data_IF_849919576732
#
_entry.id   IF_849919576732
#
_cell.length_a   1.000
_cell.length_b   1.000
_cell.length_c   1.000
_cell.angle_alpha   90.00
_cell.angle_beta   90.00
_cell.angle_gamma   90.00
#
_symmetry.space_group_name_H-M   'P 1'
#
loop_
_entity.id
_entity.type
_entity.pdbx_description
1 polymer ?
#
# COMPACT_ATOMS: atom_id res chain seq x y z
N UNK A 1 -10.26 7.58 39.54
CA UNK A 1 -10.91 8.12 38.49
C UNK A 1 -9.68 9.28 37.40
N UNK A 2 -8.55 8.23 36.83
CA UNK A 2 -7.44 8.82 36.47
C UNK A 2 -7.76 9.22 34.89
N UNK A 3 -6.98 10.39 34.71
CA UNK A 3 -7.43 11.51 33.42
C UNK A 3 -7.23 10.84 32.16
N UNK A 4 -8.46 9.70 31.70
CA UNK A 4 -8.50 9.40 30.18
C UNK A 4 -8.48 10.73 29.49
N UNK A 5 -8.24 10.66 28.26
CA UNK A 5 -8.46 12.08 27.51
C UNK A 5 -10.09 11.13 26.97
N UNK A 6 -11.67 12.27 27.14
CA UNK A 6 -12.55 11.85 27.12
C UNK A 6 -12.75 12.31 25.89
N UNK A 7 -12.66 11.50 25.25
CA UNK A 7 -12.17 11.26 23.23
C UNK A 7 -14.15 10.94 22.85
N UNK A 8 -14.62 11.80 21.84
CA UNK A 8 -15.96 11.86 21.05
C UNK A 8 -16.03 10.65 20.35
N UNK A 9 -16.09 9.66 20.21
CA UNK A 9 -15.98 8.40 19.65
C UNK A 9 -14.84 7.42 19.73
N UNK A 10 -14.77 6.75 21.00
CA UNK A 10 -14.02 5.82 21.58
C UNK A 10 -13.34 4.65 20.37
N UNK A 11 -14.54 3.95 19.65
CA UNK A 11 -14.64 2.96 18.62
C UNK A 11 -13.08 3.24 17.86
N UNK A 12 -13.33 4.97 17.07
CA UNK A 12 -12.47 5.54 16.20
C UNK A 12 -11.29 5.19 17.00
N UNK A 13 -11.33 6.19 18.01
CA UNK A 13 -10.18 6.55 19.35
C UNK A 13 -9.10 5.20 19.24
N UNK A 14 -9.39 3.87 19.79
CA UNK A 14 -8.80 2.58 19.69
C UNK A 14 -8.47 1.89 18.13
N UNK A 15 -9.25 2.22 17.49
CA UNK A 15 -8.55 1.41 16.07
C UNK A 15 -7.38 2.53 15.14
N UNK A 16 -7.48 3.60 16.03
CA UNK A 16 -6.12 4.55 15.40
C UNK A 16 -5.14 3.96 16.22
N UNK A 17 -5.58 3.66 17.26
CA UNK A 17 -4.19 3.25 18.79
C UNK A 17 -3.67 1.91 18.10
N UNK A 18 -4.61 1.31 17.95
CA UNK A 18 -4.50 -0.49 17.28
C UNK A 18 -3.49 -0.16 16.12
N UNK A 19 -3.74 0.84 14.93
CA UNK A 19 -3.26 1.04 13.68
C UNK A 19 -1.62 1.63 13.82
N UNK A 20 -1.74 2.24 14.61
CA UNK A 20 -0.36 3.03 15.42
C UNK A 20 0.62 2.13 15.86
N UNK A 21 -0.22 1.47 16.79
CA UNK A 21 0.78 0.18 17.38
C UNK A 21 1.26 -1.02 16.52
N UNK A 22 0.69 -1.69 15.18
CA UNK A 22 0.95 -2.07 14.20
C UNK A 22 2.10 -1.13 13.16
N UNK A 23 1.53 -0.06 12.84
CA UNK A 23 2.50 0.99 12.26
C UNK A 23 4.10 0.86 12.58
N UNK A 24 4.21 1.46 13.84
CA UNK A 24 5.26 1.48 14.68
C UNK A 24 5.89 0.09 14.56
N UNK A 25 5.46 -1.69 14.82
CA UNK A 25 6.16 -2.68 14.63
C UNK A 25 6.68 -2.83 12.83
N UNK A 26 5.64 -2.61 12.13
CA UNK A 26 6.03 -2.80 10.47
C UNK A 26 6.96 -1.60 10.15
N UNK A 27 7.11 -0.21 10.68
CA UNK A 27 8.49 0.34 10.44
C UNK A 27 9.68 -0.28 11.29
N UNK A 28 9.71 -1.10 12.63
CA UNK A 28 10.50 -1.20 13.02
C UNK A 28 11.29 -2.47 12.07
N UNK A 29 10.38 -3.00 11.57
CA UNK A 29 10.89 -4.72 10.87
C UNK A 29 11.25 -3.72 9.76
N UNK A 30 10.66 -3.21 9.09
CA UNK A 30 11.16 -2.67 7.65
C UNK A 30 12.69 -1.75 8.03
N UNK A 31 13.04 -1.14 8.84
CA UNK A 31 14.49 -0.46 9.41
C UNK A 31 15.34 -1.94 9.82
N UNK A 32 14.98 -2.87 10.53
CA UNK A 32 15.77 -4.35 10.45
C UNK A 32 16.68 -4.71 8.86
N UNK A 33 15.60 -4.88 8.58
CA UNK A 33 15.25 -5.62 7.28
C UNK A 33 16.04 -4.61 6.07
N UNK A 34 15.97 -3.12 6.19
CA UNK A 34 16.71 -2.76 5.48
C UNK A 34 18.08 -2.06 5.54
N UNK A 35 18.79 -2.42 6.70
CA UNK A 35 19.86 -2.37 7.67
C UNK A 35 20.44 -3.71 7.47
N UNK A 36 19.62 -4.84 7.23
CA UNK A 36 20.41 -5.84 7.40
C UNK A 36 20.73 -5.90 5.54
N UNK A 37 20.65 -5.31 4.84
CA UNK A 37 20.64 -5.55 3.43
C UNK A 37 21.77 -4.10 3.10
N UNK A 38 22.00 -2.85 3.34
CA UNK A 38 22.37 -1.96 3.50
C UNK A 38 21.76 -0.39 2.56
N UNK A 39 20.12 -0.99 2.92
CA UNK A 39 19.90 0.03 2.20
C UNK A 39 18.57 0.86 3.23
N UNK A 40 18.55 2.19 2.70
CA UNK A 40 17.42 2.98 3.85
C UNK A 40 16.54 3.09 3.61
N UNK A 41 15.87 2.98 4.76
CA UNK A 41 14.12 3.14 5.13
C UNK A 41 14.17 4.28 5.58
N UNK A 42 12.59 5.49 4.56
CA UNK A 42 12.87 6.02 5.17
C UNK A 42 10.88 6.41 5.01
N UNK A 43 10.76 7.20 6.51
CA UNK A 43 9.05 7.58 6.58
C UNK A 43 8.92 8.99 6.58
N UNK A 44 9.86 9.71 6.42
CA UNK A 44 9.92 11.34 6.49
C UNK A 44 11.12 11.66 5.31
N UNK A 45 10.34 12.85 4.98
CA UNK A 45 11.48 13.36 3.87
C UNK A 45 12.84 14.04 4.33
N UNK A 46 13.65 13.79 3.59
CA UNK A 46 15.21 14.23 3.98
C UNK A 46 15.58 15.53 3.72
N UNK A 47 14.67 16.81 3.65
CA UNK A 47 15.24 17.87 3.24
C UNK A 47 14.70 18.19 4.69
N UNK A 48 15.40 19.52 5.52
CA UNK A 48 14.69 20.32 6.24
C UNK A 48 13.49 20.77 5.65
N UNK A 49 12.61 21.50 6.55
CA UNK A 49 11.57 22.61 6.22
C UNK A 49 12.32 23.83 5.91
N UNK A 50 11.43 24.83 5.45
CA UNK A 50 11.62 26.03 5.18
C UNK A 50 11.86 26.36 6.60
N UNK A 51 11.59 26.18 7.73
CA UNK A 51 11.79 26.59 8.69
C UNK A 51 13.12 26.07 9.73
N UNK A 52 13.85 24.95 8.98
CA UNK A 52 14.55 24.59 9.55
C UNK A 52 14.68 23.26 9.96
N UNK A 53 13.24 22.60 10.44
CA UNK A 53 12.67 21.69 11.29
C UNK A 53 12.56 20.14 9.93
N UNK A 54 13.33 19.15 10.89
CA UNK A 54 13.01 17.79 10.07
C UNK A 54 11.44 17.56 9.38
N UNK A 55 11.79 17.39 8.21
CA UNK A 55 9.96 17.09 7.43
C UNK A 55 9.41 15.88 8.31
N UNK A 56 8.05 16.02 8.43
CA UNK A 56 6.98 14.70 9.16
C UNK A 56 6.78 13.96 7.97
N UNK A 57 6.71 14.09 7.10
CA UNK A 57 5.72 13.50 5.68
C UNK A 57 7.20 13.31 5.01
N UNK A 58 6.82 12.11 4.24
CA UNK A 58 7.78 11.54 3.08
C UNK A 58 6.71 12.22 2.25
N UNK A 59 7.53 13.31 0.91
CA UNK A 59 6.29 13.55 -0.11
C UNK A 59 7.18 13.22 -0.90
N UNK A 60 6.57 12.63 -1.98
CA UNK A 60 7.18 12.62 -3.12
C UNK A 60 6.28 13.08 -4.63
N UNK A 61 7.00 12.91 -5.58
CA UNK A 61 5.98 13.63 -6.72
C UNK A 61 6.20 12.63 -8.15
N UNK A 62 5.07 13.17 -8.97
CA UNK A 62 4.77 12.65 -9.94
C UNK A 62 5.39 13.35 -11.12
N UNK A 63 5.46 13.09 -12.17
CA UNK A 63 6.13 13.95 -13.53
C UNK A 63 5.89 15.19 -13.85
N UNK A 64 4.42 15.48 -13.09
CA UNK A 64 3.50 16.33 -13.55
C UNK A 64 3.76 18.08 -12.20
N UNK A 65 4.56 17.17 -10.81
CA UNK A 65 4.81 17.80 -9.71
C UNK A 65 3.68 17.50 -8.55
N UNK A 66 2.40 16.51 -8.98
CA UNK A 66 1.65 16.46 -8.16
C UNK A 66 2.67 15.68 -6.78
N UNK A 67 1.98 16.21 -5.78
CA UNK A 67 2.71 15.34 -4.40
C UNK A 67 1.74 14.55 -3.73
N UNK A 68 2.70 13.66 -3.08
CA UNK A 68 1.98 12.52 -2.57
C UNK A 68 2.80 12.02 -1.54
N UNK A 69 2.19 11.76 -0.08
CA UNK A 69 2.60 11.52 0.97
C UNK A 69 2.18 10.05 0.88
N UNK A 70 4.06 9.08 0.70
CA UNK A 70 3.68 7.73 0.71
C UNK A 70 4.52 7.40 2.56
N UNK A 71 3.76 6.28 3.04
CA UNK A 71 4.25 5.55 4.67
C UNK A 71 5.59 5.92 4.49
N UNK A 72 6.43 4.98 3.72
CA UNK A 72 7.41 4.32 3.80
C UNK A 72 8.12 4.30 2.18
N UNK A 73 8.98 3.93 2.34
CA UNK A 73 10.21 3.89 1.25
C UNK A 73 11.62 3.03 1.69
N UNK A 74 11.75 2.32 0.62
CA UNK A 74 13.14 2.06 1.01
C UNK A 74 13.97 2.16 -0.22
N UNK A 75 15.21 2.64 0.22
CA UNK A 75 15.88 3.24 -1.04
C UNK A 75 17.63 2.62 -1.00
N UNK A 76 17.96 2.75 -2.09
CA UNK A 76 19.24 2.53 -2.23
C UNK A 76 20.22 3.39 -1.40
N UNK A 77 21.61 3.15 -1.56
CA UNK A 77 22.78 3.69 -1.48
C UNK A 77 23.21 5.12 -2.08
N UNK A 78 22.69 5.16 -3.53
CA UNK A 78 22.29 6.56 -4.04
C UNK A 78 21.31 7.25 -4.15
N UNK A 79 20.28 6.64 -2.98
CA UNK A 79 19.00 7.75 -2.37
C UNK A 79 17.54 7.30 -3.92
N UNK A 80 17.81 5.98 -4.49
CA UNK A 80 16.79 6.17 -5.50
C UNK A 80 16.10 4.59 -4.67
N UNK A 81 14.83 5.37 -4.88
CA UNK A 81 13.91 4.45 -4.37
C UNK A 81 13.28 3.29 -5.04
N UNK A 82 13.34 1.83 -4.45
CA UNK A 82 13.10 0.84 -4.74
C UNK A 82 12.29 0.11 -4.39
N UNK A 83 11.37 0.43 -3.10
CA UNK A 83 10.21 -0.33 -2.75
C UNK A 83 9.63 1.02 -1.94
N UNK A 84 7.93 0.93 -2.38
CA UNK A 84 7.14 1.93 -1.57
C UNK A 84 6.29 1.01 -0.81
N UNK A 85 5.81 1.98 0.38
CA UNK A 85 5.17 1.17 1.72
C UNK A 85 3.70 1.41 1.58
N UNK A 86 3.12 1.24 2.08
CA UNK A 86 1.60 1.67 2.24
C UNK A 86 0.99 0.92 3.30
N UNK A 87 0.61 1.34 4.89
CA UNK A 87 -0.49 0.83 5.40
C UNK A 87 -1.46 1.27 5.95
N UNK A 88 -2.21 0.29 5.91
CA UNK A 88 -3.60 0.63 6.74
C UNK A 88 -4.66 -0.32 7.35
N UNK A 89 -5.05 0.51 8.46
CA UNK A 89 -6.06 -0.22 9.45
C UNK A 89 -7.32 -0.20 9.15
N UNK A 90 -8.45 -0.80 8.93
CA UNK A 90 -9.79 -0.50 8.45
C UNK A 90 -10.46 -1.41 9.03
N UNK A 91 -11.21 -1.50 10.71
CA UNK A 91 -12.20 -1.85 11.27
C UNK A 91 -13.91 -2.32 10.39
N UNK A 92 -13.71 -1.12 9.51
CA UNK A 92 -15.05 -0.99 8.67
C UNK A 92 -14.99 -0.94 7.46
N UNK A 93 -15.78 -1.50 6.61
CA UNK A 93 -15.35 -1.81 4.80
C UNK A 93 -15.83 -0.43 4.31
N UNK A 94 -16.53 0.45 4.77
CA UNK A 94 -16.93 1.88 4.10
C UNK A 94 -16.31 2.61 3.70
N UNK A 95 -14.94 2.63 4.18
CA UNK A 95 -13.87 3.45 3.59
C UNK A 95 -12.60 2.67 2.43
N UNK A 96 -12.39 1.53 2.10
CA UNK A 96 -12.40 0.57 1.74
C UNK A 96 -11.67 1.00 0.29
N UNK A 97 -12.85 1.53 -0.53
CA UNK A 97 -12.65 2.20 -2.25
C UNK A 97 -11.63 2.86 -1.75
N UNK A 98 -12.23 3.90 -0.88
CA UNK A 98 -11.10 5.37 -0.96
C UNK A 98 -10.21 5.16 -0.58
N UNK A 99 -9.58 4.61 0.30
CA UNK A 99 -8.48 3.90 0.91
C UNK A 99 -7.65 3.24 0.02
N UNK A 100 -8.18 2.00 -0.58
CA UNK A 100 -7.68 1.47 -1.73
C UNK A 100 -7.53 2.30 -3.13
N UNK A 101 -8.32 3.16 -3.42
CA UNK A 101 -7.88 3.86 -5.14
C UNK A 101 -7.02 4.64 -4.68
N UNK A 102 -6.87 5.70 -3.33
CA UNK A 102 -5.27 6.52 -2.88
C UNK A 102 -4.15 5.38 -3.21
N UNK A 103 -4.32 4.24 -2.97
CA UNK A 103 -2.96 4.01 -3.04
C UNK A 103 -2.43 3.14 -4.10
N UNK A 104 -3.52 3.27 -5.06
CA UNK A 104 -3.05 2.90 -6.66
C UNK A 104 -2.96 4.31 -7.11
N UNK A 105 -3.48 5.27 -6.61
CA UNK A 105 -3.35 6.33 -7.59
C UNK A 105 -1.81 7.05 -7.00
N UNK A 106 -1.58 7.19 -5.90
CA UNK A 106 -0.27 7.33 -5.50
C UNK A 106 0.80 6.96 -5.55
N UNK A 107 0.79 5.27 -5.82
CA UNK A 107 2.14 4.70 -5.89
C UNK A 107 2.47 4.58 -7.39
N UNK A 108 1.25 4.33 -8.42
CA UNK A 108 1.29 4.18 -9.84
C UNK A 108 1.72 5.49 -10.35
N UNK A 109 1.41 6.91 -9.53
CA UNK A 109 1.80 7.89 -9.81
C UNK A 109 3.72 8.55 -9.71
N UNK A 110 3.67 8.28 -8.91
CA UNK A 110 5.47 8.10 -8.22
C UNK A 110 5.89 6.94 -8.83
N UNK A 111 5.76 5.80 -9.07
CA UNK A 111 6.09 4.77 -9.99
C UNK A 111 6.28 5.12 -11.55
N UNK A 112 5.89 5.65 -12.08
CA UNK A 112 5.88 6.28 -13.17
C UNK A 112 6.97 7.39 -13.41
N UNK A 113 7.28 8.02 -11.91
CA UNK A 113 8.56 9.65 -12.06
C UNK A 113 9.52 8.62 -11.76
N UNK A 114 9.75 7.93 -11.02
CA UNK A 114 11.05 6.98 -10.57
C UNK A 114 11.24 5.70 -10.85
N UNK A 115 11.43 4.94 -11.59
CA UNK A 115 11.74 4.03 -12.81
C UNK A 115 12.52 3.00 -11.73
N UNK A 116 14.01 3.37 -10.81
CA UNK A 116 14.15 2.80 -9.53
C UNK A 116 13.10 1.71 -9.10
N UNK A 117 12.01 1.91 -9.12
CA UNK A 117 10.93 1.32 -7.91
C UNK A 117 10.46 0.00 -8.37
N UNK A 118 11.07 -0.80 -7.89
CA UNK A 118 11.20 -2.01 -8.72
C UNK A 118 9.20 -3.07 -7.70
N UNK A 119 9.31 -2.51 -6.40
CA UNK A 119 7.60 -2.56 -6.03
C UNK A 119 6.85 -1.90 -5.12
N UNK A 120 5.34 -2.26 -5.24
CA UNK A 120 4.28 -1.57 -4.40
C UNK A 120 3.97 -2.47 -3.55
N UNK A 121 4.13 -2.03 -2.43
CA UNK A 121 3.47 -3.24 -0.97
C UNK A 121 2.81 -2.36 -0.19
N UNK A 122 1.44 -2.97 -0.14
CA UNK A 122 0.21 -2.55 1.28
C UNK A 122 0.33 -3.51 1.77
N UNK A 123 0.03 -2.76 3.33
CA UNK A 123 -0.03 -3.56 4.15
C UNK A 123 -1.34 -3.57 5.06
N UNK A 124 -2.21 -4.44 4.70
CA UNK A 124 -3.40 -4.32 5.17
C UNK A 124 -4.25 -4.41 6.13
N UNK A 125 -4.25 -4.06 7.37
CA UNK A 125 -5.26 -4.77 8.85
C UNK A 125 -6.29 -4.60 8.32
N UNK A 126 -7.52 -6.33 9.17
CA UNK A 126 -8.59 -5.48 9.34
C UNK A 126 -9.36 -5.80 8.21
N UNK A 127 -10.57 -5.00 8.08
CA UNK A 127 -11.43 -6.00 7.16
C UNK A 127 -11.77 -5.00 5.49
N UNK A 128 -10.57 -6.04 4.91
CA UNK A 128 -10.99 -5.40 3.23
C UNK A 128 -11.60 -6.30 2.48
N UNK A 129 -12.31 -5.46 1.66
CA UNK A 129 -13.09 -6.01 0.69
C UNK A 129 -12.83 -6.67 -0.52
N UNK A 130 -13.32 -7.50 -1.06
CA UNK A 130 -12.46 -8.69 -2.55
C UNK A 130 -12.25 -7.24 -3.04
N UNK A 131 -13.66 -6.32 -3.92
CA UNK A 131 -13.24 -5.47 -5.07
C UNK A 131 -11.67 -4.51 -4.40
N UNK A 132 -11.84 -4.23 -3.59
CA UNK A 132 -10.94 -2.91 -3.24
C UNK A 132 -9.42 -3.65 -3.36
N UNK A 133 -9.42 -5.01 -2.90
CA UNK A 133 -8.19 -5.80 -2.70
C UNK A 133 -8.04 -6.14 -4.37
N UNK A 134 -8.85 -6.74 -5.15
CA UNK A 134 -8.79 -7.14 -6.87
C UNK A 134 -8.44 -5.66 -7.69
N UNK A 135 -8.32 -4.46 -6.86
CA UNK A 135 -8.40 -3.23 -7.54
C UNK A 135 -6.97 -2.66 -7.03
N UNK A 136 -6.71 -3.15 -6.55
CA UNK A 136 -4.73 -2.70 -5.73
C UNK A 136 -4.42 -3.77 -6.48
N UNK A 137 -4.24 -4.50 -6.70
CA UNK A 137 -3.74 -5.77 -7.33
C UNK A 137 -3.60 -5.46 -8.78
N UNK A 138 -4.42 -5.38 -9.48
CA UNK A 138 -4.62 -4.98 -10.78
C UNK A 138 -3.76 -3.40 -11.13
N UNK A 139 -3.11 -2.90 -10.28
CA UNK A 139 -2.78 -2.09 -10.25
C UNK A 139 -0.87 -2.05 -9.74
N UNK A 140 -0.64 -3.31 -10.05
CA UNK A 140 0.92 -3.79 -9.46
C UNK A 140 1.17 -3.94 -7.93
N UNK A 141 0.07 -3.86 -7.23
CA UNK A 141 0.60 -3.49 -5.76
C UNK A 141 0.21 -4.92 -4.76
N UNK A 142 1.56 -5.52 -4.17
CA UNK A 142 1.68 -6.54 -3.77
C UNK A 142 1.06 -6.54 -2.17
N UNK A 143 -0.07 -7.10 -2.09
CA UNK A 143 -1.32 -6.91 -0.65
C UNK A 143 -0.54 -8.16 0.01
N UNK A 144 -0.49 -7.46 1.41
CA UNK A 144 -0.58 -8.43 2.75
C UNK A 144 -1.54 -8.32 3.55
N UNK A 145 -2.54 -8.88 3.87
CA UNK A 145 -3.69 -8.98 4.91
C UNK A 145 -3.80 -9.37 6.18
N UNK A 146 -4.04 -8.69 6.77
CA UNK A 146 -4.11 -9.24 8.29
C UNK A 146 -5.25 -9.34 8.48
N UNK A 147 -5.84 -10.64 8.62
CA UNK A 147 -7.44 -10.35 9.21
C UNK A 147 -7.92 -9.79 10.26
N UNK A 148 -8.91 -9.27 10.29
CA UNK A 148 -9.52 -8.94 11.57
C UNK A 148 -9.74 -9.62 12.39
N UNK A 149 -10.50 -10.93 12.35
CA UNK A 149 -10.35 -11.85 13.61
C UNK A 149 -9.23 -12.27 14.01
N UNK A 150 -8.59 -12.39 13.34
CA UNK A 150 -6.92 -12.18 13.97
C UNK A 150 -6.46 -11.03 15.11
N UNK A 151 -6.34 -10.03 14.66
CA UNK A 151 -6.25 -8.39 15.70
C UNK A 151 -6.96 -8.63 16.91
N UNK A 152 -8.58 -9.41 16.73
CA UNK A 152 -9.43 -9.81 17.61
C UNK A 152 -8.63 -10.10 18.73
N UNK A 153 -8.21 -11.74 18.01
CA UNK A 153 -8.04 -12.48 19.13
C UNK A 153 -6.73 -12.49 19.91
N UNK A 154 -6.01 -11.26 19.24
CA UNK A 154 -4.27 -10.93 19.51
C UNK A 154 -5.16 -9.89 20.65
N UNK A 155 -6.04 -9.07 20.90
CA UNK A 155 -6.56 -7.94 21.47
C UNK A 155 -7.50 -8.71 22.97
N UNK A 156 -8.03 -10.00 22.76
CA UNK A 156 -8.35 -11.12 23.74
C UNK A 156 -7.92 -11.34 24.76
N UNK A 157 -6.36 -11.57 24.38
CA UNK A 157 -5.32 -11.83 25.54
C UNK A 157 -4.57 -11.04 26.37
N UNK A 158 -5.38 -9.57 25.84
CA UNK A 158 -5.18 -8.72 26.42
C UNK A 158 -6.50 -7.86 27.49
N UNK A 159 -7.46 -9.07 27.60
CA UNK A 159 -8.68 -8.34 28.21
C UNK A 159 -9.49 -7.29 26.99
N UNK A 160 -9.52 -7.28 26.12
CA UNK A 160 -9.79 -6.18 25.12
C UNK A 160 -10.71 -6.99 24.21
N UNK A 161 -12.16 -6.84 25.00
CA UNK A 161 -13.23 -7.34 23.77
C UNK A 161 -13.18 -6.13 22.30
N UNK A 162 -12.70 -7.15 21.34
CA UNK A 162 -12.50 -5.80 20.11
C UNK A 162 -13.59 -6.72 19.04
N UNK A 163 -14.53 -7.39 19.62
CA UNK A 163 -15.47 -7.71 18.65
C UNK A 163 -16.84 -7.23 18.92
N UNK A 164 -17.59 -6.01 18.70
CA UNK A 164 -18.54 -5.37 18.43
C UNK A 164 -19.20 -4.96 17.25
N UNK A 165 -20.31 -4.84 17.40
CA UNK A 165 -21.02 -3.50 15.93
C UNK A 165 -20.84 -2.37 16.41
N UNK A 166 -20.88 -1.33 15.27
CA UNK A 166 -20.42 -0.12 15.20
C UNK A 166 -21.06 0.66 16.21
N UNK A 167 -22.80 0.08 16.55
CA UNK A 167 -23.84 0.76 17.33
C UNK A 167 -23.13 0.60 18.80
N UNK A 168 -22.29 -0.48 19.05
CA UNK A 168 -21.83 -0.75 20.52
C UNK A 168 -21.10 0.30 21.23
N UNK A 169 -21.25 1.27 21.80
CA UNK A 169 -20.95 3.17 22.02
C UNK A 169 -20.00 1.93 23.82
N UNK A 170 -20.86 1.25 24.76
CA UNK A 170 -19.96 0.86 25.78
C UNK A 170 -19.37 0.05 25.95
N UNK A 171 -18.97 -1.23 25.04
CA UNK A 171 -17.79 -2.23 24.51
C UNK A 171 -16.83 -0.81 23.72
N UNK A 172 -17.07 -0.39 23.20
CA UNK A 172 -16.35 0.67 22.43
C UNK A 172 -15.34 1.16 23.62
N UNK A 173 -15.69 2.08 24.63
CA UNK A 173 -15.97 2.90 25.44
C UNK A 173 -14.95 2.04 26.85
N UNK A 174 -14.87 0.84 26.71
CA UNK A 174 -14.88 -0.59 27.66
C UNK A 174 -13.02 -0.89 27.00
N UNK A 175 -13.48 -1.19 25.76
CA UNK A 175 -12.03 -1.71 25.09
C UNK A 175 -11.05 -0.26 24.95
N UNK A 176 -11.63 0.88 24.93
CA UNK A 176 -10.67 1.94 24.76
C UNK A 176 -9.90 2.64 25.97
N UNK A 177 -10.85 2.13 27.39
CA UNK A 177 -9.81 2.16 28.37
C UNK A 177 -8.79 1.23 28.88
N UNK A 178 -8.96 -0.04 28.59
CA UNK A 178 -8.23 -1.64 28.64
C UNK A 178 -7.16 -1.00 27.59
N UNK A 179 -7.01 -0.35 26.48
CA UNK A 179 -6.40 -0.54 25.95
C UNK A 179 -5.41 0.81 26.38
N UNK A 180 -5.89 1.59 26.92
CA UNK A 180 -5.33 2.93 27.31
C UNK A 180 -4.01 2.49 28.84
N UNK A 181 -4.92 1.87 29.36
CA UNK A 181 -4.56 1.09 30.28
C UNK A 181 -3.23 0.22 30.00
N UNK A 182 -2.76 -0.20 29.16
CA UNK A 182 -1.89 -1.13 28.79
C UNK A 182 -0.41 -0.43 29.02
N UNK A 183 0.55 -1.17 29.02
CA UNK A 183 2.13 -0.62 28.97
C UNK A 183 2.51 -0.02 27.67
N UNK A 184 3.48 0.50 27.86
CA UNK A 184 4.17 1.10 26.31
C UNK A 184 4.56 -0.08 26.08
N UNK A 185 5.17 -1.28 26.63
CA UNK A 185 5.51 -2.74 26.10
C UNK A 185 4.73 -3.81 25.54
N UNK A 186 3.36 -3.90 26.54
CA UNK A 186 2.29 -4.36 26.00
C UNK A 186 1.45 -3.91 24.57
N UNK A 187 1.71 -2.53 24.68
CA UNK A 187 1.23 -2.06 23.03
C UNK A 187 1.83 -2.08 22.03
N UNK A 188 3.33 -2.21 22.40
CA UNK A 188 4.29 -2.70 20.82
C UNK A 188 4.53 -4.28 21.00
N UNK A 189 4.05 -5.00 21.83
CA UNK A 189 3.86 -6.42 21.86
C UNK A 189 2.61 -6.92 20.96
N UNK A 190 1.28 -6.08 20.96
CA UNK A 190 0.23 -6.63 20.29
C UNK A 190 1.02 -5.83 18.82
N UNK A 191 1.78 -4.86 18.38
CA UNK A 191 1.83 -4.60 17.12
C UNK A 191 2.96 -5.51 16.47
N UNK A 192 3.91 -5.86 17.24
CA UNK A 192 4.42 -7.16 16.87
C UNK A 192 3.85 -8.31 16.26
N UNK A 193 2.57 -8.66 17.68
CA UNK A 193 1.93 -9.83 16.98
C UNK A 193 1.17 -9.93 15.76
N UNK A 194 0.62 -8.70 15.39
CA UNK A 194 -0.43 -8.34 14.67
C UNK A 194 0.57 -8.28 13.11
N UNK A 195 1.61 -7.72 13.12
CA UNK A 195 2.67 -8.13 11.92
C UNK A 195 3.47 -9.18 11.93
N UNK A 196 3.54 -10.11 13.12
CA UNK A 196 4.15 -11.13 12.89
C UNK A 196 3.53 -12.21 12.17
N UNK A 197 1.76 -11.78 11.52
CA UNK A 197 1.46 -12.36 10.56
C UNK A 197 1.96 -12.83 9.38
N UNK A 198 2.27 -11.99 8.91
CA UNK A 198 2.63 -11.36 7.45
C UNK A 198 4.15 -11.70 7.37
N UNK A 199 5.11 -11.41 8.74
CA UNK A 199 6.75 -10.93 8.63
C UNK A 199 7.44 -11.54 7.76
N UNK A 200 7.33 -13.35 7.57
CA UNK A 200 8.14 -14.21 7.01
C UNK A 200 7.89 -13.88 5.29
N UNK A 201 6.88 -13.82 5.19
CA UNK A 201 5.93 -13.66 3.00
C UNK A 201 6.59 -12.18 3.05
N UNK A 202 6.68 -11.09 3.99
CA UNK A 202 6.72 -9.97 3.49
C UNK A 202 8.39 -9.39 3.39
N UNK A 203 9.05 -10.47 4.58
CA UNK A 203 10.66 -9.73 4.41
C UNK A 203 11.32 -10.44 2.83
N UNK A 204 10.59 -12.20 2.29
CA UNK A 204 10.80 -13.35 1.60
C UNK A 204 10.57 -12.47 0.23
N UNK A 205 9.34 -11.61 0.40
CA UNK A 205 9.50 -10.73 -0.95
C UNK A 205 10.26 -9.79 -1.13
N UNK A 206 10.42 -8.84 0.06
CA UNK A 206 11.56 -8.22 0.23
C UNK A 206 12.83 -8.41 -0.98
N UNK A 207 13.55 -9.51 -0.07
CA UNK A 207 14.94 -10.23 -0.48
C UNK A 207 14.53 -10.22 -1.74
N UNK A 208 13.71 -10.86 -2.39
CA UNK A 208 13.26 -11.47 -3.87
C UNK A 208 13.92 -10.34 -4.59
N UNK A 209 12.85 -8.63 -4.32
CA UNK A 209 13.00 -7.29 -5.00
C UNK A 209 14.73 -6.79 -5.12
N UNK A 210 15.06 -7.20 -4.02
CA UNK A 210 16.58 -6.53 -3.66
C UNK A 210 17.60 -7.94 -4.15
N UNK A 211 17.16 -8.84 -4.25
CA UNK A 211 18.67 -9.68 -4.88
C UNK A 211 18.78 -9.19 -6.55
N UNK A 212 20.00 -8.28 -6.22
CA UNK A 212 20.54 -8.14 -7.89
C UNK A 212 21.70 -9.24 -8.39
N UNK A 213 21.52 -10.10 -7.71
CA UNK A 213 22.49 -11.34 -8.40
C UNK A 213 21.48 -12.12 -9.82
N UNK A 214 19.78 -11.67 -9.78
CA UNK A 214 18.96 -12.36 -10.56
C UNK A 214 19.35 -11.52 -12.16
N UNK A 215 19.01 -12.28 -13.22
CA UNK A 215 19.37 -11.70 -14.53
C UNK A 215 17.93 -11.22 -14.99
N UNK A 216 18.12 -9.89 -14.98
CA UNK A 216 17.10 -9.03 -15.63
C UNK A 216 16.42 -9.37 -16.78
N UNK A 217 14.88 -9.60 -16.82
CA UNK A 217 14.08 -10.02 -18.01
C UNK A 217 13.12 -9.03 -18.44
N UNK A 218 12.75 -9.07 -19.71
CA UNK A 218 12.06 -8.50 -20.03
C UNK A 218 10.42 -9.19 -19.72
N UNK A 219 9.92 -8.20 -18.99
CA UNK A 219 8.12 -9.49 -18.41
C UNK A 219 7.35 -9.53 -19.72
N UNK A 220 7.48 -7.90 -19.92
CA UNK A 220 5.81 -7.31 -21.02
C UNK A 220 6.23 -5.90 -21.56
N UNK A 221 6.17 -5.76 -22.59
CA UNK A 221 6.33 -4.43 -23.37
C UNK A 221 4.96 -3.79 -23.32
N UNK A 222 4.75 -2.75 -23.27
CA UNK A 222 3.27 -1.75 -23.41
C UNK A 222 3.17 -0.58 -24.18
N UNK A 223 2.48 -1.12 -25.36
CA UNK A 223 2.39 0.24 -26.27
C UNK A 223 1.14 0.77 -26.41
N UNK A 224 1.49 2.08 -26.09
CA UNK A 224 0.10 3.09 -25.54
C UNK A 224 0.38 3.92 -27.19
N UNK A 225 -1.18 3.83 -27.82
CA UNK A 225 -1.39 4.69 -29.34
C UNK A 225 -2.21 5.31 -28.83
N UNK A 226 -2.19 7.17 -28.57
CA UNK A 226 -3.03 7.93 -28.11
C UNK A 226 -3.37 9.00 -29.84
N UNK A 227 -4.59 8.71 -30.11
CA UNK A 227 -5.27 9.93 -31.69
C UNK A 227 -5.10 11.53 -30.47
N UNK A 228 -5.30 12.25 -31.63
CA UNK A 228 -5.43 13.55 -31.31
C UNK A 228 -6.81 13.91 -30.91
N UNK A 229 -7.81 13.19 -31.16
CA UNK A 229 -9.37 13.06 -30.54
C UNK A 229 -9.25 12.65 -28.98
N UNK A 230 -7.89 11.95 -28.42
CA UNK A 230 -7.98 11.56 -27.07
C UNK A 230 -8.34 10.12 -27.05
N UNK A 231 -8.75 9.33 -28.28
CA UNK A 231 -8.84 8.05 -28.02
C UNK A 231 -7.51 7.41 -27.70
N UNK A 232 -7.33 5.83 -26.61
CA UNK A 232 -6.40 5.61 -26.34
C UNK A 232 -6.39 4.06 -26.26
N UNK A 233 -5.45 3.31 -27.28
CA UNK A 233 -5.53 2.15 -27.58
C UNK A 233 -4.37 1.60 -27.06
N UNK A 234 -4.22 0.30 -26.27
CA UNK A 234 -3.08 0.00 -25.33
C UNK A 234 -2.96 -1.29 -25.81
N UNK A 235 -1.71 -2.13 -26.05
CA UNK A 235 -1.38 -3.19 -26.69
C UNK A 235 -0.21 -3.56 -25.41
N UNK A 236 0.15 -4.73 -25.36
CA UNK A 236 1.00 -5.68 -24.79
C UNK A 236 1.08 -6.75 -25.11
N UNK A 237 2.43 -6.71 -25.31
CA UNK A 237 3.53 -8.18 -26.05
C UNK A 237 4.34 -8.81 -25.11
N UNK A 238 4.82 -9.73 -25.24
CA UNK A 238 5.70 -10.80 -24.21
C UNK A 238 6.98 -10.74 -24.34
N UNK A 239 7.34 -10.08 -25.26
CA UNK A 239 8.49 -9.67 -25.94
C UNK A 239 8.69 -8.50 -26.94
N UNK A 240 10.25 -7.87 -26.88
CA UNK A 240 10.72 -6.70 -27.90
C UNK A 240 10.53 -7.00 -29.29
N UNK A 241 10.73 -8.38 -29.19
CA UNK A 241 10.53 -9.03 -31.09
C UNK A 241 9.11 -8.19 -31.23
N UNK A 242 8.55 -9.00 -30.38
CA UNK A 242 6.77 -9.10 -30.90
C UNK A 242 6.42 -7.58 -30.97
N UNK A 243 7.09 -6.80 -30.29
CA UNK A 243 6.55 -5.39 -30.42
C UNK A 243 6.89 -4.89 -31.05
N UNK A 244 8.28 -4.91 -31.87
CA UNK A 244 8.92 -4.34 -32.84
C UNK A 244 8.24 -4.29 -33.99
N UNK A 245 7.66 -5.89 -34.53
CA UNK A 245 6.96 -6.56 -35.60
C UNK A 245 5.79 -5.69 -35.15
N UNK A 246 5.15 -5.22 -34.87
CA UNK A 246 3.95 -4.51 -34.23
C UNK A 246 4.15 -3.26 -34.84
N UNK A 247 4.98 -2.56 -34.16
CA UNK A 247 5.71 -1.19 -34.75
C UNK A 247 6.11 -0.73 -36.15
N UNK A 248 6.26 -1.61 -36.64
CA UNK A 248 6.62 -1.74 -37.94
C UNK A 248 5.10 -2.15 -38.97
N UNK A 249 4.77 -2.87 -38.51
CA UNK A 249 3.60 -3.29 -39.63
C UNK A 249 2.42 -1.71 -39.90
N UNK A 250 1.91 -1.65 -41.21
CA UNK A 250 1.67 -1.23 -41.98
C UNK A 250 0.01 -0.54 -41.51
N UNK A 251 -0.78 -1.76 -40.54
CA UNK A 251 -1.49 -1.58 -39.93
C UNK A 251 -2.01 -0.57 -39.19
N UNK A 252 -1.02 0.25 -38.32
CA UNK A 252 -0.73 1.26 -37.34
C UNK A 252 -1.43 2.64 -38.33
N UNK A 253 -1.30 2.77 -39.19
CA UNK A 253 -1.82 3.87 -39.63
C UNK A 253 -3.28 3.68 -39.97
N UNK A 254 -4.08 3.11 -40.01
CA UNK A 254 -5.33 1.94 -40.00
C UNK A 254 -6.08 1.89 -38.57
N UNK A 255 -4.92 1.78 -37.46
CA UNK A 255 -5.81 1.49 -36.49
C UNK A 255 -6.72 2.14 -35.69
N UNK A 256 -6.78 3.25 -35.70
CA UNK A 256 -8.01 4.19 -35.40
C UNK A 256 -9.22 4.17 -35.97
N UNK A 257 -9.00 3.53 -37.55
CA UNK A 257 -10.07 4.02 -38.27
C UNK A 257 -10.97 2.39 -38.00
N UNK A 258 -10.52 1.72 -37.26
CA UNK A 258 -11.57 0.20 -37.09
C UNK A 258 -12.06 0.42 -35.12
N UNK A 259 -13.61 0.18 -35.66
CA UNK A 259 -14.13 0.73 -34.34
C UNK A 259 -14.77 -1.39 -33.69
N UNK A 260 -13.43 -1.52 -32.92
CA UNK A 260 -13.64 -2.93 -32.33
C UNK A 260 -13.93 -2.81 -31.35
N UNK A 261 -14.37 -1.20 -31.05
CA UNK A 261 -14.64 -1.20 -29.46
C UNK A 261 -15.72 -1.64 -28.53
N UNK A 262 -15.51 -2.08 -27.06
CA UNK A 262 -16.69 -2.05 -26.15
C UNK A 262 -17.47 -1.26 -26.18
N UNK A 263 -18.85 -1.72 -26.45
CA UNK A 263 -20.07 -0.78 -25.83
C UNK A 263 -20.23 -0.94 -24.06
N UNK A 264 -20.85 0.64 -24.25
CA UNK A 264 -21.28 0.05 -22.65
C UNK A 264 -22.30 -0.93 -21.94
N UNK A 265 -22.76 -1.88 -22.95
CA UNK A 265 -23.37 -2.87 -22.80
C UNK A 265 -22.64 -4.31 -22.57
N UNK A 266 -21.13 -4.18 -23.69
CA UNK A 266 -20.41 -5.61 -22.99
C UNK A 266 -20.32 -5.64 -21.92
N UNK A 267 -20.60 -7.61 -21.32
CA UNK A 267 -20.34 -7.85 -19.83
C UNK A 267 -18.90 -7.55 -19.50
N UNK A 268 -18.21 -7.30 -18.40
CA UNK A 268 -16.87 -6.91 -17.41
C UNK A 268 -16.77 -8.12 -17.82
N UNK A 269 -15.28 -8.82 -17.95
CA UNK A 269 -14.25 -9.64 -18.10
C UNK A 269 -14.89 -10.87 -16.78
N UNK A 270 -14.99 -11.89 -17.32
CA UNK A 270 -15.04 -12.88 -16.05
C UNK A 270 -13.20 -13.13 -15.76
N UNK A 271 -13.55 -13.13 -14.56
CA UNK A 271 -12.30 -13.56 -13.88
C UNK A 271 -12.37 -14.90 -13.41
N UNK A 272 -11.47 -15.81 -13.64
CA UNK A 272 -11.63 -17.13 -13.32
C UNK A 272 -10.53 -17.01 -11.92
#
# INVERSE_FOLDING_TARGET
>A
MSNYKLVSNSGSAIGEAIGHSMENALEKLLLEVANEYGYHYLTSGVRKTKSGKKAKKLLMFDQYGNEYNIDGVLANESMQPLILFESKYIRYKKHNRDKGSWICTAHSAVRRRYESIRSSIAVLAGNWSFSSQTMMRSNDINLFLIPFNYICEILAEFEIDYNWDEKDKEKAKRAWYNFNELTSEEKALIGDKIIGYIKNNLVELIHQILDDSMTRVVEKVLVEVVSNLGEVKIYEFKSIEETLDFLQSDQLTKLFLQTGSLSLFDPPPQLD
#
